data_IF_567596478192
#
_entry.id   IF_567596478192
#
_cell.length_a   1.000
_cell.length_b   1.000
_cell.length_c   1.000
_cell.angle_alpha   90.00
_cell.angle_beta   90.00
_cell.angle_gamma   90.00
#
_symmetry.space_group_name_H-M   'P 1'
#
loop_
_entity.id
_entity.type
_entity.pdbx_description
1 polymer ?
#
# COMPACT_ATOMS: atom_id res chain seq x y z
N UNK A 1 -19.90 -5.88 37.67
CA UNK A 1 -20.49 -4.86 36.71
C UNK A 1 -19.68 -3.50 37.15
N UNK A 2 -19.10 -3.13 35.73
CA UNK A 2 -18.88 -2.59 34.38
C UNK A 2 -17.16 -2.42 34.53
N UNK A 3 -16.80 -2.64 33.54
CA UNK A 3 -16.35 -2.70 31.70
C UNK A 3 -14.70 -1.66 31.74
N UNK A 4 -14.63 -2.07 30.60
CA UNK A 4 -13.02 -1.51 30.09
C UNK A 4 -13.11 -0.43 29.53
N UNK A 5 -12.48 0.65 29.11
CA UNK A 5 -12.17 1.62 28.13
C UNK A 5 -11.30 2.52 28.41
N UNK A 6 -9.63 2.57 27.60
CA UNK A 6 -9.35 3.17 26.54
C UNK A 6 -9.39 4.52 26.01
N UNK A 7 -8.50 5.20 25.64
CA UNK A 7 -8.14 6.26 24.75
C UNK A 7 -9.04 7.45 24.82
N UNK A 8 -8.43 8.85 25.00
CA UNK A 8 -7.03 9.37 23.67
C UNK A 8 -6.91 10.80 24.19
N UNK A 9 -5.97 11.22 23.93
CA UNK A 9 -5.50 12.52 23.73
C UNK A 9 -6.18 13.24 23.19
N UNK A 10 -5.68 14.51 23.68
CA UNK A 10 -6.37 15.73 23.07
C UNK A 10 -6.13 15.87 21.61
N UNK A 11 -7.30 16.92 21.17
CA UNK A 11 -6.71 18.09 19.70
C UNK A 11 -6.86 19.17 20.08
N UNK A 12 -5.72 19.62 19.02
CA UNK A 12 -5.85 21.45 19.21
C UNK A 12 -5.90 21.72 17.32
N UNK A 13 -7.11 22.26 16.76
CA UNK A 13 -7.45 22.69 16.07
C UNK A 13 -6.87 22.97 14.50
N UNK A 14 -7.88 23.46 13.93
CA UNK A 14 -8.60 24.53 13.52
C UNK A 14 -9.89 24.00 12.41
N UNK A 15 -11.21 24.08 12.48
CA UNK A 15 -12.35 23.58 11.72
C UNK A 15 -12.32 25.32 10.79
N UNK A 16 -12.79 24.91 9.41
CA UNK A 16 -14.21 24.62 9.04
C UNK A 16 -14.78 24.01 8.14
N UNK A 17 -15.39 22.38 8.31
CA UNK A 17 -16.43 21.94 7.96
C UNK A 17 -16.96 22.51 6.67
N UNK A 18 -16.89 21.96 5.27
CA UNK A 18 -18.55 21.03 5.27
C UNK A 18 -18.21 19.73 5.14
N UNK A 19 -18.95 19.04 6.17
CA UNK A 19 -19.11 17.53 5.93
C UNK A 19 -19.49 16.80 5.05
N UNK A 20 -18.63 16.30 4.40
CA UNK A 20 -19.89 14.36 4.76
C UNK A 20 -18.65 13.49 4.77
N UNK A 21 -19.27 12.17 5.08
CA UNK A 21 -18.32 11.29 6.00
C UNK A 21 -18.18 10.53 4.94
N UNK A 22 -16.74 9.82 5.02
CA UNK A 22 -16.52 8.72 5.14
C UNK A 22 -14.89 8.22 4.87
N UNK A 23 -14.60 7.54 5.66
CA UNK A 23 -12.96 7.41 5.00
C UNK A 23 -12.05 7.45 4.70
N UNK A 24 -10.59 8.42 4.96
CA UNK A 24 -9.47 8.21 3.80
C UNK A 24 -8.98 6.93 3.22
N UNK A 25 -10.11 6.25 1.94
CA UNK A 25 -9.18 5.39 1.20
C UNK A 25 -8.76 6.76 0.18
N UNK A 26 -7.59 7.03 0.43
CA UNK A 26 -7.11 7.94 -0.31
C UNK A 26 -6.81 7.47 -1.40
N UNK A 27 -7.21 8.47 -2.66
CA UNK A 27 -6.75 8.40 -4.27
C UNK A 27 -5.87 7.48 -4.36
N UNK A 28 -5.69 6.20 -4.28
CA UNK A 28 -4.57 5.40 -4.82
C UNK A 28 -4.32 5.03 -5.77
N UNK A 29 -5.25 6.08 -7.33
CA UNK A 29 -5.65 5.31 -8.55
C UNK A 29 -4.73 6.79 -9.39
N UNK A 30 -5.03 7.36 -8.99
CA UNK A 30 -4.43 8.61 -9.75
C UNK A 30 -2.89 8.41 -10.83
N UNK A 31 -2.06 7.91 -10.39
CA UNK A 31 -0.40 7.29 -11.27
C UNK A 31 -1.38 6.66 -12.43
N UNK A 32 -0.62 6.64 -13.61
CA UNK A 32 -0.15 6.19 -14.13
C UNK A 32 0.94 6.06 -15.09
N UNK A 33 1.29 4.29 -15.36
CA UNK A 33 2.92 4.28 -15.73
C UNK A 33 2.66 4.16 -17.36
N UNK A 34 3.93 4.19 -18.71
CA UNK A 34 4.13 3.73 -19.87
C UNK A 34 4.78 2.39 -19.20
N UNK A 35 4.31 1.26 -20.20
CA UNK A 35 4.51 0.08 -20.45
C UNK A 35 5.73 0.20 -21.75
N UNK A 36 6.15 -0.87 -21.59
CA UNK A 36 7.23 -1.36 -22.93
C UNK A 36 6.68 -0.91 -23.98
N UNK A 37 5.34 -1.27 -24.22
CA UNK A 37 4.61 -1.16 -25.34
C UNK A 37 3.91 0.57 -25.89
N UNK A 38 4.67 1.20 -25.24
CA UNK A 38 3.97 2.55 -25.20
C UNK A 38 2.52 2.88 -24.19
N UNK A 39 1.92 2.04 -24.17
CA UNK A 39 0.41 2.34 -23.82
C UNK A 39 0.37 2.53 -22.14
N UNK A 40 -0.11 3.64 -21.58
CA UNK A 40 -0.77 4.09 -20.31
C UNK A 40 -1.49 3.19 -19.93
N UNK A 41 -0.74 2.74 -18.33
CA UNK A 41 -2.07 1.97 -17.41
C UNK A 41 -1.81 2.45 -16.32
N UNK A 42 -2.79 2.15 -15.31
CA UNK A 42 -2.85 2.81 -14.33
C UNK A 42 -1.47 2.01 -13.22
N UNK A 43 -0.99 2.71 -12.32
CA UNK A 43 0.04 2.67 -11.76
C UNK A 43 -1.11 1.53 -10.49
N UNK A 44 -0.71 0.19 -10.12
CA UNK A 44 -1.22 -0.66 -9.09
C UNK A 44 0.04 -1.69 -7.91
N UNK A 45 -0.53 -0.85 -6.75
CA UNK A 45 0.55 -1.52 -5.98
C UNK A 45 0.68 -3.37 -5.77
N UNK A 46 -0.63 -4.01 -6.38
CA UNK A 46 -0.41 -5.45 -6.86
C UNK A 46 0.79 -5.85 -7.56
N UNK A 47 0.91 -4.96 -8.72
CA UNK A 47 1.69 -5.60 -9.62
C UNK A 47 3.10 -5.79 -8.79
N UNK A 48 3.39 -5.05 -8.62
CA UNK A 48 4.93 -5.08 -7.38
C UNK A 48 5.01 -5.95 -6.51
N UNK A 49 3.99 -6.14 -6.05
CA UNK A 49 3.68 -7.38 -4.79
C UNK A 49 3.94 -8.62 -5.66
N UNK A 50 3.44 -8.62 -6.48
CA UNK A 50 2.86 -10.17 -7.42
C UNK A 50 4.22 -10.65 -7.90
N UNK A 51 5.06 -9.57 -8.20
CA UNK A 51 6.50 -9.62 -8.74
C UNK A 51 7.70 -9.41 -7.83
N UNK A 52 7.63 -8.88 -6.36
CA UNK A 52 8.48 -9.37 -5.42
C UNK A 52 7.71 -10.57 -4.85
N UNK A 53 6.30 -11.55 -4.99
CA UNK A 53 6.46 -12.51 -4.55
C UNK A 53 6.85 -13.71 -5.60
N UNK A 54 6.74 -13.58 -6.67
CA UNK A 54 7.13 -14.16 -7.57
C UNK A 54 8.71 -14.84 -7.38
N UNK A 55 10.09 -13.29 -7.33
CA UNK A 55 11.27 -13.24 -6.91
C UNK A 55 11.74 -14.34 -5.73
N UNK A 56 10.82 -13.62 -4.89
CA UNK A 56 10.98 -14.74 -3.78
C UNK A 56 10.63 -16.41 -3.41
N UNK A 57 9.49 -16.58 -4.32
CA UNK A 57 9.42 -18.16 -4.72
C UNK A 57 10.56 -18.58 -5.05
N UNK A 58 10.78 -18.39 -6.60
CA UNK A 58 11.85 -18.68 -7.46
C UNK A 58 13.12 -18.51 -6.96
N UNK A 59 13.29 -17.44 -5.57
CA UNK A 59 14.72 -17.68 -5.15
C UNK A 59 14.81 -18.77 -3.96
N UNK A 60 13.84 -18.97 -3.33
CA UNK A 60 13.40 -19.88 -2.03
C UNK A 60 12.83 -21.21 -2.74
N UNK A 61 13.29 -21.52 -4.47
CA UNK A 61 12.12 -22.35 -5.10
C UNK A 61 11.04 -22.79 -4.18
N UNK A 62 10.07 -22.01 -3.92
CA UNK A 62 9.01 -22.54 -3.35
C UNK A 62 7.89 -22.69 -4.14
N UNK A 63 7.14 -23.67 -4.74
CA UNK A 63 5.87 -23.85 -5.44
C UNK A 63 5.05 -22.78 -5.63
N UNK A 64 4.23 -22.60 -6.56
CA UNK A 64 3.31 -21.50 -6.34
C UNK A 64 2.04 -21.87 -5.47
N UNK A 65 2.01 -22.85 -5.99
CA UNK A 65 0.59 -24.01 -5.08
C UNK A 65 0.58 -23.57 -3.13
N UNK A 66 2.22 -23.31 -2.87
CA UNK A 66 2.33 -23.57 -1.47
C UNK A 66 1.98 -22.04 -0.87
N UNK A 67 1.22 -21.83 0.17
CA UNK A 67 1.01 -20.46 0.61
C UNK A 67 2.76 -20.23 1.27
N UNK A 68 2.85 -19.23 1.22
CA UNK A 68 3.83 -18.05 2.07
C UNK A 68 4.03 -18.08 3.67
N UNK A 69 5.09 -18.20 4.37
CA UNK A 69 4.99 -18.35 5.28
C UNK A 69 4.78 -16.27 5.67
N UNK A 70 4.19 -16.24 6.95
CA UNK A 70 3.66 -15.23 7.17
C UNK A 70 4.77 -13.81 7.51
N UNK A 71 5.98 -14.55 8.28
CA UNK A 71 6.90 -13.52 8.24
C UNK A 71 7.33 -12.70 6.53
N UNK A 72 7.63 -13.62 5.49
CA UNK A 72 8.23 -13.43 3.96
C UNK A 72 6.70 -12.55 3.76
N UNK A 73 5.51 -12.57 4.34
CA UNK A 73 4.77 -12.35 3.56
C UNK A 73 4.38 -10.68 4.25
N UNK A 74 4.70 -10.53 5.01
CA UNK A 74 4.89 -9.70 5.46
C UNK A 74 5.83 -8.45 5.45
N UNK A 75 7.29 -9.02 4.91
CA UNK A 75 8.57 -8.42 4.69
C UNK A 75 8.06 -7.71 2.95
N UNK A 76 7.27 -8.89 2.15
CA UNK A 76 6.86 -8.24 0.82
C UNK A 76 6.42 -7.26 0.75
N UNK A 77 5.16 -7.27 1.81
CA UNK A 77 3.97 -5.97 1.65
C UNK A 77 4.96 -4.82 2.08
N UNK A 78 5.76 -4.80 3.03
CA UNK A 78 6.36 -3.55 3.43
C UNK A 78 7.62 -3.46 2.52
N UNK A 79 8.01 -3.95 1.37
CA UNK A 79 9.13 -3.37 0.72
C UNK A 79 8.54 -2.91 -0.47
N UNK A 80 7.04 -4.03 -0.71
CA UNK A 80 5.74 -3.15 -1.61
C UNK A 80 5.61 -1.79 -1.03
N UNK A 81 5.05 -1.68 -0.05
CA UNK A 81 4.56 -0.12 0.57
C UNK A 81 5.99 0.76 0.20
N UNK A 82 7.30 0.48 0.81
CA UNK A 82 8.38 1.61 0.33
C UNK A 82 8.44 1.87 -0.63
N UNK A 83 8.22 0.95 -1.74
CA UNK A 83 8.34 1.58 -3.59
C UNK A 83 7.18 2.23 -3.57
N UNK A 84 6.16 1.79 -3.16
CA UNK A 84 4.74 2.53 -3.44
C UNK A 84 5.11 4.66 -3.03
N UNK A 85 5.08 4.17 -1.88
CA UNK A 85 5.51 5.23 -0.52
C UNK A 85 6.93 6.24 -1.78
N UNK A 86 8.01 5.85 -2.06
CA UNK A 86 9.36 6.79 -3.09
C UNK A 86 8.65 6.88 -4.25
N UNK A 87 7.62 6.27 -4.87
CA UNK A 87 7.14 6.51 -6.45
C UNK A 87 6.07 7.88 -5.83
N UNK A 88 5.26 7.95 -4.95
CA UNK A 88 4.67 8.91 -4.84
C UNK A 88 5.28 10.24 -4.49
N UNK A 89 6.28 9.88 -3.09
CA UNK A 89 7.19 11.15 -2.93
C UNK A 89 7.94 11.49 -4.13
N UNK A 90 8.44 10.76 -5.47
CA UNK A 90 8.67 11.71 -6.53
C UNK A 90 7.91 11.99 -7.13
N UNK A 91 6.63 11.76 -7.65
CA UNK A 91 5.94 11.92 -8.74
C UNK A 91 5.11 13.02 -7.80
N UNK A 92 5.00 13.60 -6.58
CA UNK A 92 4.73 14.65 -6.01
C UNK A 92 5.50 15.98 -6.05
N UNK A 93 7.08 15.89 -5.98
CA UNK A 93 8.05 16.36 -6.96
C UNK A 93 8.16 17.35 -7.98
N UNK A 94 6.97 17.00 -9.11
CA UNK A 94 6.88 16.88 -9.96
C UNK A 94 6.51 18.63 -10.52
#
# INVERSE_FOLDING_TARGET
MTNKSFITDDPVSFLVTSASKNGKTQEKNSFTVVKRNGSMVPFRRDRIYNALEAAFRDTKKIEKTVTLDSELTKTIDEVTDIVVEELISLASKG
#
